data_IF_517563987221
#
_entry.id   IF_517563987221
#
_cell.length_a   1.000
_cell.length_b   1.000
_cell.length_c   1.000
_cell.angle_alpha   90.00
_cell.angle_beta   90.00
_cell.angle_gamma   90.00
#
_symmetry.space_group_name_H-M   'P 1'
#
loop_
_entity.id
_entity.type
_entity.pdbx_description
1 polymer ?
#
# COMPACT_ATOMS: atom_id res chain seq x y z
N UNK A 1 -15.23 31.55 12.27
CA UNK A 1 -15.12 30.24 12.56
C UNK A 1 -14.69 29.75 11.29
N UNK A 2 -13.22 29.93 11.06
CA UNK A 2 -12.47 29.25 9.63
C UNK A 2 -12.51 28.08 9.78
N UNK A 3 -13.38 27.11 8.65
CA UNK A 3 -13.49 25.70 8.56
C UNK A 3 -11.53 25.84 8.21
N UNK A 4 -11.02 24.79 8.99
CA UNK A 4 -9.85 24.30 8.73
C UNK A 4 -9.65 23.44 7.29
N UNK A 5 -9.78 24.34 6.36
CA UNK A 5 -9.91 23.72 5.12
C UNK A 5 -8.49 22.96 4.33
N UNK A 6 -8.21 22.15 4.84
CA UNK A 6 -7.05 21.27 4.18
C UNK A 6 -6.80 20.99 2.94
N UNK A 7 -6.50 22.16 2.32
CA UNK A 7 -6.47 21.84 0.51
C UNK A 7 -5.70 20.48 -0.10
N UNK A 8 -4.64 20.18 0.58
CA UNK A 8 -3.78 19.20 0.40
C UNK A 8 -4.13 17.48 1.37
N UNK A 9 -4.74 16.74 0.15
CA UNK A 9 -5.15 15.15 0.55
C UNK A 9 -3.80 14.81 -0.10
N UNK A 10 -2.83 14.65 0.93
CA UNK A 10 -1.13 14.54 0.80
C UNK A 10 -1.18 12.67 0.78
N UNK A 11 -1.70 11.92 0.39
CA UNK A 11 -1.97 10.62 0.17
C UNK A 11 -2.12 10.30 -1.42
N UNK A 12 -1.94 11.28 -2.34
CA UNK A 12 -2.39 11.38 -3.55
C UNK A 12 -1.21 11.90 -4.19
N UNK A 13 0.18 11.26 -4.35
CA UNK A 13 0.66 11.29 -5.57
C UNK A 13 1.51 10.23 -5.67
N UNK A 14 1.02 10.07 -7.23
CA UNK A 14 0.97 8.93 -8.13
C UNK A 14 2.44 8.56 -8.88
N UNK A 15 3.34 8.67 -8.00
CA UNK A 15 4.79 8.32 -8.65
C UNK A 15 5.16 6.61 -8.40
N UNK A 16 5.18 5.97 -9.65
CA UNK A 16 5.54 4.92 -10.06
C UNK A 16 6.90 4.56 -10.16
N UNK A 17 7.50 3.85 -9.86
CA UNK A 17 8.71 4.12 -10.11
C UNK A 17 9.10 2.11 -11.10
N UNK A 18 9.01 2.36 -12.38
CA UNK A 18 9.67 0.95 -12.77
C UNK A 18 10.97 0.32 -12.03
N UNK A 19 10.00 -0.46 -11.63
CA UNK A 19 10.65 -2.05 -10.48
C UNK A 19 10.84 -3.23 -12.00
N UNK A 20 11.56 -3.47 -11.94
CA UNK A 20 12.21 -4.52 -12.68
C UNK A 20 12.03 -5.80 -11.62
N UNK A 21 11.20 -6.94 -12.34
CA UNK A 21 10.51 -7.90 -11.22
C UNK A 21 11.60 -9.07 -11.10
N UNK A 22 12.50 -8.81 -12.05
CA UNK A 22 13.49 -9.77 -12.11
C UNK A 22 14.54 -10.31 -10.43
N UNK A 23 14.75 -8.94 -9.24
CA UNK A 23 15.17 -8.59 -8.50
C UNK A 23 14.73 -9.85 -7.19
N UNK A 24 13.66 -9.57 -7.07
CA UNK A 24 12.57 -10.30 -5.91
C UNK A 24 12.67 -11.92 -6.16
N UNK A 25 13.17 -12.55 -6.64
CA UNK A 25 13.09 -13.73 -6.63
C UNK A 25 14.10 -14.65 -6.12
N UNK A 26 15.40 -13.76 -5.57
CA UNK A 26 16.36 -14.46 -4.79
C UNK A 26 16.41 -14.51 -3.33
N UNK A 27 15.76 -13.81 -2.90
CA UNK A 27 15.71 -13.70 -1.54
C UNK A 27 14.85 -14.32 -0.65
N UNK A 28 14.35 -14.65 -0.73
CA UNK A 28 13.07 -15.40 -0.42
C UNK A 28 13.81 -17.20 0.01
N UNK A 29 14.63 -17.39 -0.22
CA UNK A 29 15.31 -19.25 0.17
C UNK A 29 15.63 -19.24 1.61
N UNK A 30 16.54 -18.16 2.30
CA UNK A 30 17.02 -18.18 3.56
C UNK A 30 15.89 -17.84 5.14
N UNK A 31 14.93 -17.38 5.16
CA UNK A 31 14.03 -16.67 5.97
C UNK A 31 13.20 -17.92 6.29
N UNK A 32 13.27 -19.01 6.33
CA UNK A 32 12.57 -20.36 6.85
C UNK A 32 12.94 -20.91 8.01
N UNK A 33 14.39 -20.74 8.18
CA UNK A 33 14.81 -21.64 9.36
C UNK A 33 15.12 -21.16 10.39
N UNK A 34 14.80 -20.26 10.98
CA UNK A 34 15.26 -18.91 12.22
C UNK A 34 14.15 -18.97 13.40
N UNK A 35 12.92 -19.27 12.96
CA UNK A 35 11.54 -18.71 14.03
C UNK A 35 11.42 -20.34 14.28
N UNK A 36 12.48 -20.98 15.39
CA UNK A 36 11.69 -21.98 16.02
C UNK A 36 12.21 -21.77 17.36
N UNK A 37 12.83 -20.66 18.20
CA UNK A 37 13.65 -20.95 19.12
C UNK A 37 13.48 -19.81 19.92
N UNK A 38 12.24 -19.17 20.56
CA UNK A 38 12.46 -18.58 22.19
C UNK A 38 11.71 -19.03 22.83
N UNK A 39 12.31 -19.37 23.97
CA UNK A 39 11.43 -19.96 25.19
C UNK A 39 10.53 -18.83 25.42
N UNK A 40 9.54 -19.27 26.03
CA UNK A 40 8.72 -17.98 27.26
C UNK A 40 9.16 -17.97 28.48
N UNK A 41 9.60 -17.13 29.15
CA UNK A 41 9.77 -16.46 30.22
C UNK A 41 10.22 -15.20 30.78
N UNK A 42 9.76 -14.42 31.79
CA UNK A 42 9.53 -13.41 32.47
C UNK A 42 9.22 -12.47 32.22
N UNK A 43 8.59 -11.53 33.30
CA UNK A 43 7.56 -10.40 33.10
C UNK A 43 8.59 -9.16 32.29
N UNK A 44 8.37 -8.41 31.78
CA UNK A 44 8.90 -7.15 31.19
C UNK A 44 7.71 -6.42 31.09
N UNK A 45 7.19 -5.47 31.38
CA UNK A 45 6.25 -4.46 31.23
C UNK A 45 6.71 -3.91 29.96
N UNK A 46 6.50 -4.43 28.64
CA UNK A 46 6.69 -4.15 27.56
C UNK A 46 6.27 -2.47 27.27
N UNK A 47 7.06 -2.01 27.28
CA UNK A 47 6.49 -0.62 26.56
C UNK A 47 6.24 -0.72 25.52
N UNK A 48 5.18 -0.64 24.65
CA UNK A 48 4.57 -0.92 23.66
C UNK A 48 4.92 -0.01 22.34
N UNK A 49 5.80 1.32 22.56
CA UNK A 49 5.86 2.23 21.97
C UNK A 49 7.92 2.45 22.23
N UNK A 50 8.30 2.69 21.17
CA UNK A 50 9.71 2.71 21.10
C UNK A 50 9.53 4.95 21.11
N UNK A 51 10.32 5.15 21.83
CA UNK A 51 10.72 7.18 21.16
C UNK A 51 11.37 7.08 20.39
N UNK A 52 11.11 7.90 18.90
CA UNK A 52 12.15 7.61 17.53
C UNK A 52 12.22 9.62 18.01
N UNK A 53 13.81 10.51 17.34
CA UNK A 53 13.54 11.68 17.04
C UNK A 53 14.14 11.36 15.61
N UNK A 54 13.22 12.13 14.62
CA UNK A 54 13.20 11.86 13.03
C UNK A 54 13.43 13.34 12.60
N UNK A 55 14.23 13.78 11.76
CA UNK A 55 14.48 15.13 11.13
C UNK A 55 12.99 14.82 9.94
N UNK A 56 12.52 15.79 9.76
CA UNK A 56 11.33 15.83 8.69
C UNK A 56 11.80 17.10 7.82
N UNK A 57 11.88 17.43 6.45
CA UNK A 57 11.81 18.75 5.95
C UNK A 57 10.80 19.92 6.21
N UNK A 58 11.07 21.08 5.94
CA UNK A 58 10.51 22.10 6.85
C UNK A 58 8.96 22.62 6.46
N UNK A 59 8.67 21.75 5.48
CA UNK A 59 7.40 21.62 4.62
C UNK A 59 6.18 20.51 5.34
N UNK A 60 6.77 19.34 5.29
CA UNK A 60 6.17 17.95 6.29
C UNK A 60 6.20 18.29 7.24
N UNK A 61 6.94 19.23 8.10
CA UNK A 61 7.28 19.24 9.83
C UNK A 61 5.99 20.38 9.86
N UNK A 62 5.77 21.60 8.78
CA UNK A 62 5.06 22.94 8.82
C UNK A 62 3.00 22.04 9.00
N UNK A 63 3.18 20.80 7.95
CA UNK A 63 1.75 19.90 7.60
C UNK A 63 1.49 19.09 8.87
N UNK A 64 2.43 18.29 9.64
CA UNK A 64 2.17 17.76 10.60
C UNK A 64 1.64 18.67 11.60
N UNK A 65 2.22 19.71 12.25
CA UNK A 65 1.62 21.01 12.74
C UNK A 65 0.55 21.27 12.72
N UNK A 66 0.15 21.75 11.45
CA UNK A 66 -1.10 22.46 11.27
C UNK A 66 -1.89 21.23 11.68
N UNK A 67 -1.79 19.96 11.23
CA UNK A 67 -2.77 18.58 11.58
C UNK A 67 -3.08 19.01 13.01
N UNK A 68 -2.26 18.87 14.02
CA UNK A 68 -2.46 18.98 15.01
C UNK A 68 -3.05 20.07 15.88
N UNK A 69 -2.48 21.20 15.18
CA UNK A 69 -3.28 22.52 15.86
C UNK A 69 -4.64 22.56 15.29
N UNK A 70 -4.84 22.15 14.44
CA UNK A 70 -6.38 21.90 13.94
C UNK A 70 -7.28 21.21 15.20
N UNK A 71 -6.78 20.73 15.68
CA UNK A 71 -7.35 19.11 16.35
C UNK A 71 -7.38 18.12 15.91
N UNK A 72 -7.15 17.92 14.61
CA UNK A 72 -7.53 16.97 14.24
C UNK A 72 -6.73 15.47 14.89
N UNK A 73 -5.65 15.66 15.18
CA UNK A 73 -5.17 14.78 16.09
C UNK A 73 -4.34 15.44 17.43
N UNK A 74 -3.59 14.49 18.52
CA UNK A 74 -3.50 14.96 19.59
C UNK A 74 -2.25 15.30 20.11
N UNK A 75 -1.48 14.67 18.92
CA UNK A 75 0.24 15.32 18.85
C UNK A 75 0.60 14.63 17.62
N UNK A 76 1.86 15.39 17.05
CA UNK A 76 2.52 15.14 16.10
C UNK A 76 2.63 13.45 15.67
N UNK A 77 3.28 12.42 17.00
CA UNK A 77 3.58 11.51 16.84
C UNK A 77 2.37 10.57 16.75
N UNK A 78 0.82 10.82 16.69
CA UNK A 78 -0.50 10.08 16.14
C UNK A 78 -0.43 10.46 14.68
N UNK A 79 -0.40 11.88 14.77
CA UNK A 79 -0.09 11.82 12.86
C UNK A 79 0.92 10.84 11.59
N UNK A 80 2.10 11.08 12.77
CA UNK A 80 2.88 9.49 11.81
C UNK A 80 2.38 8.49 11.70
N UNK A 81 1.93 7.96 13.14
CA UNK A 81 1.86 6.63 13.50
C UNK A 81 0.15 6.00 12.69
N UNK A 82 -0.41 7.37 12.64
CA UNK A 82 -1.57 6.73 11.32
C UNK A 82 -1.21 6.93 9.81
N UNK A 83 -0.38 7.59 9.73
CA UNK A 83 0.23 7.50 8.04
C UNK A 83 0.86 6.25 7.94
N UNK A 84 2.29 5.61 9.29
CA UNK A 84 2.45 4.75 8.63
C UNK A 84 1.30 3.23 8.40
N UNK A 85 0.66 3.10 9.24
CA UNK A 85 -0.83 2.60 9.20
C UNK A 85 -1.35 1.66 8.03
N UNK A 86 -1.84 3.67 7.26
CA UNK A 86 -2.31 3.58 6.14
C UNK A 86 -1.34 3.15 5.13
N UNK A 87 0.19 3.36 5.52
CA UNK A 87 1.09 2.98 3.99
C UNK A 87 1.30 1.13 4.32
N UNK A 88 1.18 0.86 5.55
CA UNK A 88 1.13 -0.72 5.43
C UNK A 88 0.13 -0.97 4.86
N UNK A 89 -1.29 -0.69 5.19
CA UNK A 89 -2.43 -0.97 4.14
C UNK A 89 -2.09 -1.13 2.73
N UNK A 90 -2.04 -0.30 2.57
CA UNK A 90 -1.36 0.06 0.94
C UNK A 90 -1.00 -1.13 0.67
N UNK A 91 0.43 -0.72 0.79
CA UNK A 91 1.48 -1.92 0.86
C UNK A 91 0.89 -3.18 0.74
N UNK A 92 0.63 -4.11 1.70
CA UNK A 92 -0.19 -4.98 1.46
C UNK A 92 -1.06 -5.59 0.95
N UNK A 93 -2.28 -4.18 0.06
CA UNK A 93 -3.48 -4.61 -0.05
C UNK A 93 -2.38 -4.68 -1.74
N UNK A 94 -1.13 -4.32 -2.45
CA UNK A 94 -1.10 -4.04 -3.20
C UNK A 94 0.09 -5.53 -3.64
N UNK A 95 0.51 -6.09 -2.43
CA UNK A 95 0.86 -7.31 -2.70
C UNK A 95 0.32 -8.57 -2.46
N UNK A 96 -0.42 -8.30 -1.91
CA UNK A 96 -1.71 -9.36 -1.85
C UNK A 96 -2.35 -9.36 -3.17
N UNK A 97 -2.83 -8.34 -3.72
CA UNK A 97 -3.19 -7.85 -5.40
C UNK A 97 -2.11 -8.83 -6.48
N UNK A 98 -0.52 -8.41 -6.26
CA UNK A 98 0.17 -8.75 -6.90
C UNK A 98 0.20 -10.33 -6.92
N UNK A 99 0.28 -11.17 -5.91
CA UNK A 99 0.47 -12.39 -5.32
C UNK A 99 -0.49 -12.87 -5.83
N UNK A 100 -2.20 -12.85 -6.03
CA UNK A 100 -2.83 -13.53 -5.85
C UNK A 100 -3.62 -13.39 -6.87
N UNK A 101 -3.71 -12.61 -7.88
CA UNK A 101 -4.34 -12.24 -9.13
C UNK A 101 -2.86 -11.67 -9.91
N UNK A 102 -2.01 -11.04 -9.86
CA UNK A 102 -1.16 -10.47 -11.42
C UNK A 102 -0.44 -11.68 -11.44
N UNK A 103 -0.15 -12.44 -10.59
CA UNK A 103 1.30 -13.72 -10.75
C UNK A 103 0.43 -14.87 -11.43
N UNK A 104 -0.72 -15.22 -10.87
CA UNK A 104 -1.41 -16.34 -11.68
C UNK A 104 -1.56 -15.76 -13.44
N UNK A 105 -1.69 -14.65 -13.50
CA UNK A 105 -2.27 -14.24 -14.44
C UNK A 105 -0.93 -14.32 -15.94
N UNK A 106 -0.05 -14.02 -15.25
CA UNK A 106 0.99 -13.91 -15.85
C UNK A 106 1.29 -15.63 -16.22
N UNK A 107 1.09 -16.00 -15.26
CA UNK A 107 2.11 -17.56 -15.65
C UNK A 107 0.85 -18.36 -16.35
N UNK A 108 -0.32 -17.76 -16.98
CA UNK A 108 -1.46 -18.71 -17.05
C UNK A 108 -1.29 -18.03 -18.86
N UNK A 109 -0.77 -17.00 -18.73
CA UNK A 109 -0.06 -16.60 -20.28
C UNK A 109 0.83 -16.89 -20.87
N UNK A 110 2.10 -17.05 -19.67
CA UNK A 110 3.40 -17.91 -20.35
C UNK A 110 2.98 -19.17 -21.01
N UNK A 111 2.14 -20.17 -19.81
CA UNK A 111 1.73 -21.43 -20.83
C UNK A 111 1.16 -21.44 -21.27
N UNK A 112 0.23 -20.61 -21.81
CA UNK A 112 -0.64 -20.59 -23.17
C UNK A 112 -0.48 -19.08 -24.02
N UNK A 113 0.29 -18.89 -24.65
CA UNK A 113 0.57 -17.38 -24.98
C UNK A 113 -0.41 -17.34 -26.30
N UNK A 114 -1.20 -18.22 -27.21
CA UNK A 114 -2.56 -18.13 -27.50
C UNK A 114 -3.82 -17.18 -26.72
N UNK A 115 -4.32 -17.29 -25.38
CA UNK A 115 -4.99 -16.68 -24.57
C UNK A 115 -4.57 -14.95 -24.73
N UNK A 116 -3.69 -14.30 -25.19
CA UNK A 116 -3.36 -13.19 -25.35
C UNK A 116 -4.37 -12.35 -26.06
N UNK A 117 -4.67 -11.33 -25.46
CA UNK A 117 -5.75 -10.51 -26.61
C UNK A 117 -5.36 -9.79 -27.45
N UNK A 118 -5.39 -9.12 -28.16
CA UNK A 118 -5.01 -7.83 -29.35
C UNK A 118 -5.64 -6.25 -28.41
N UNK A 119 -5.27 -5.62 -28.64
CA UNK A 119 -5.36 -4.47 -28.21
C UNK A 119 -6.72 -3.66 -28.48
N UNK A 120 -7.08 -4.41 -29.80
CA UNK A 120 -8.28 -3.90 -30.37
C UNK A 120 -9.40 -4.84 -29.68
N UNK A 121 -8.80 -6.16 -29.49
CA UNK A 121 -9.88 -7.21 -28.98
C UNK A 121 -10.09 -7.13 -27.54
N UNK A 122 -8.88 -6.43 -26.68
CA UNK A 122 -9.65 -6.17 -25.26
C UNK A 122 -10.18 -4.28 -25.74
N UNK A 123 -10.21 -3.86 -26.25
CA UNK A 123 -11.32 -2.77 -26.59
C UNK A 123 -12.71 -2.96 -27.07
N UNK A 124 -13.21 -3.73 -27.82
CA UNK A 124 -14.21 -4.39 -27.76
C UNK A 124 -14.71 -5.11 -26.61
N UNK A 125 -13.80 -6.24 -26.17
CA UNK A 125 -14.13 -6.56 -25.02
C UNK A 125 -14.89 -5.73 -23.78
N UNK A 126 -14.34 -4.64 -23.09
CA UNK A 126 -14.25 -3.68 -22.60
C UNK A 126 -15.47 -2.74 -22.99
N UNK A 127 -15.31 -2.81 -24.19
CA UNK A 127 -16.94 -2.11 -24.14
C UNK A 127 -18.39 -2.79 -24.31
N UNK A 128 -18.06 -4.22 -24.92
CA UNK A 128 -19.33 -5.20 -24.55
C UNK A 128 -19.73 -4.71 -23.13
N UNK A 129 -18.12 -5.30 -22.10
CA UNK A 129 -18.54 -5.29 -20.90
C UNK A 129 -19.41 -4.37 -20.31
N UNK A 130 -18.73 -3.07 -20.77
CA UNK A 130 -19.61 -1.55 -20.10
C UNK A 130 -21.25 -1.87 -20.46
N UNK A 131 -21.55 -2.03 -21.74
CA UNK A 131 -23.13 -2.24 -21.71
C UNK A 131 -23.89 -3.13 -21.23
N UNK A 132 -22.86 -4.62 -21.27
CA UNK A 132 -23.89 -5.57 -19.96
C UNK A 132 -23.84 -4.27 -18.93
N UNK A 133 -23.26 -4.05 -18.05
CA UNK A 133 -22.90 -3.34 -16.78
C UNK A 133 -24.04 -2.13 -16.83
N UNK A 134 -24.56 -1.57 -17.71
CA UNK A 134 -25.25 -0.19 -18.63
C UNK A 134 -26.97 -1.05 -17.92
N UNK A 135 -27.06 -1.92 -18.50
CA UNK A 135 -28.39 -2.77 -18.55
C UNK A 135 -28.65 -3.42 -16.94
N UNK A 136 -28.19 -3.28 -16.09
CA UNK A 136 -28.49 -3.82 -14.55
C UNK A 136 -28.56 -2.61 -14.01
N UNK A 137 -29.72 -1.93 -14.29
CA UNK A 137 -30.09 -1.00 -13.21
C UNK A 137 -31.46 -0.26 -13.05
N UNK A 138 -31.98 -0.94 -12.08
CA UNK A 138 -33.28 -0.31 -11.74
C UNK A 138 -32.94 0.83 -10.49
#
# INVERSE_FOLDING_TARGET
>A
METCQNPYLFWIDDETPDTDIGQLLLATRQWSSRIESYPLSAGFDMRSTQQMSITLPLEMAALVKAKVTCGEYASESEVIRDGLRALMARDRAMEDWLRDQVIPAAAALDAAPGRALSTEQVRDHMAAKRRRTGTEQP
#
